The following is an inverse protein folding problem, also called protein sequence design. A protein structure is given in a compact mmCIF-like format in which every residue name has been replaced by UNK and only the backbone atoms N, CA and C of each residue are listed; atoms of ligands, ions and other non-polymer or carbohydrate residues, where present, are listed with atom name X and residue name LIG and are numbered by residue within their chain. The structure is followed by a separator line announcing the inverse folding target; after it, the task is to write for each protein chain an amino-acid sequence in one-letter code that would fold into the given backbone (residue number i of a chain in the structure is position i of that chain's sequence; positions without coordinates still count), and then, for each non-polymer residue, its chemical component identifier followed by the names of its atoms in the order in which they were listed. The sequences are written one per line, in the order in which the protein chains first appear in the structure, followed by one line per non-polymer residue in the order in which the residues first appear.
data_IF_977563889869
#
_entry.id   IF_977563889869
#
_cell.length_a   1.000
_cell.length_b   1.000
_cell.length_c   1.000
_cell.angle_alpha   90.00
_cell.angle_beta   90.00
_cell.angle_gamma   90.00
#
_symmetry.space_group_name_H-M   'P 1'
#
loop_
_entity.id
_entity.type
_entity.pdbx_description
1 polymer ?
#
# COMPACT_ATOMS: atom_id res chain seq x y z
N UNK A 1 25.78 -4.38 -9.11
CA UNK A 1 24.52 -3.88 -9.51
C UNK A 1 24.57 -3.46 -8.04
N UNK A 2 23.62 -2.48 -8.26
CA UNK A 2 22.83 -1.55 -7.20
C UNK A 2 21.90 -2.43 -6.91
N UNK A 3 21.29 -2.49 -5.27
CA UNK A 3 20.68 -3.00 -4.90
C UNK A 3 19.41 -2.09 -3.96
N UNK A 4 18.26 -2.46 -4.39
CA UNK A 4 17.15 -1.14 -4.07
C UNK A 4 16.53 -1.92 -2.77
N UNK A 5 16.05 -1.15 -1.84
CA UNK A 5 14.69 -1.55 -0.82
C UNK A 5 13.23 -1.18 -1.45
N UNK A 6 12.14 -1.57 -2.02
CA UNK A 6 11.03 -0.92 -2.24
C UNK A 6 9.85 -1.01 -1.02
N UNK A 7 9.12 -0.02 -0.80
CA UNK A 7 7.96 -0.26 -0.07
C UNK A 7 6.98 0.02 -1.27
N UNK A 8 5.83 -0.95 -0.87
CA UNK A 8 4.56 -0.42 -1.69
C UNK A 8 3.49 -0.77 -1.01
N UNK A 9 2.91 0.62 -0.86
CA UNK A 9 1.50 0.85 -0.18
C UNK A 9 0.22 0.83 -0.54
N UNK A 10 -0.51 -0.52 -0.58
CA UNK A 10 -1.78 -0.47 -1.45
C UNK A 10 -2.98 -0.43 -0.57
N UNK A 11 -4.17 0.49 -0.81
CA UNK A 11 -5.44 0.62 0.00
C UNK A 11 -6.49 0.49 -1.04
N UNK A 12 -7.79 0.11 -0.47
CA UNK A 12 -9.07 -0.02 -0.96
C UNK A 12 -9.38 1.66 -1.52
N UNK A 13 -9.59 1.91 -3.19
CA UNK A 13 -10.02 3.73 -3.54
C UNK A 13 -11.26 3.80 -2.00
N UNK A 14 -11.22 5.07 -2.30
CA UNK A 14 -11.89 5.53 -1.60
C UNK A 14 -13.71 5.54 -2.01
N UNK A 15 -13.94 5.04 -2.71
CA UNK A 15 -15.34 4.36 -3.10
C UNK A 15 -15.44 3.09 -2.80
N UNK A 16 -14.27 2.50 -2.20
CA UNK A 16 -14.41 1.10 -2.16
C UNK A 16 -14.59 0.51 -0.79
N UNK A 17 -16.10 0.31 -0.10
CA UNK A 17 -16.00 0.11 1.43
C UNK A 17 -14.96 -0.93 1.63
N UNK A 18 -14.45 -0.60 2.71
CA UNK A 18 -13.42 -1.30 3.74
C UNK A 18 -14.09 -1.87 4.92
N UNK A 19 -14.04 -3.21 5.58
CA UNK A 19 -14.57 -3.69 6.15
C UNK A 19 -13.93 -3.82 7.43
N UNK A 20 -12.17 -3.75 6.60
CA UNK A 20 -11.51 -3.98 8.17
C UNK A 20 -11.18 -2.70 8.90
N UNK A 21 -11.21 -1.21 8.15
CA UNK A 21 -10.97 0.01 8.85
C UNK A 21 -12.42 0.01 9.32
N UNK A 22 -13.81 -0.20 8.76
CA UNK A 22 -15.08 -0.14 9.51
C UNK A 22 -14.90 -0.66 10.84
N UNK A 23 -14.52 -1.77 10.92
CA UNK A 23 -14.20 -2.84 12.44
C UNK A 23 -13.10 -1.88 13.11
N UNK A 24 -11.87 -1.97 13.02
CA UNK A 24 -11.32 -0.56 13.89
C UNK A 24 -12.19 0.85 13.92
N UNK A 25 -12.90 0.79 12.73
CA UNK A 25 -13.37 2.41 13.53
C UNK A 25 -14.16 1.98 14.71
N UNK A 26 -15.43 1.08 14.93
CA UNK A 26 -16.07 0.73 15.78
C UNK A 26 -15.52 0.64 16.99
N UNK A 27 -14.58 -0.31 16.99
CA UNK A 27 -13.44 -0.56 18.53
C UNK A 27 -12.88 0.75 18.78
N UNK A 28 -12.66 2.06 18.45
CA UNK A 28 -12.16 3.15 18.57
C UNK A 28 -13.21 3.21 19.43
N UNK A 29 -14.58 3.67 18.65
CA UNK A 29 -15.87 4.39 19.20
C UNK A 29 -16.27 3.60 20.54
N UNK A 30 -15.76 2.38 20.89
CA UNK A 30 -16.32 1.26 21.92
C UNK A 30 -15.70 1.84 22.69
N UNK A 31 -13.90 2.35 23.00
CA UNK A 31 -12.62 2.84 23.93
C UNK A 31 -13.26 4.70 23.51
N UNK A 32 -14.17 5.03 23.52
CA UNK A 32 -14.78 6.39 23.82
C UNK A 32 -13.58 7.30 22.97
N UNK A 33 -12.75 7.11 21.62
CA UNK A 33 -12.37 7.66 20.78
C UNK A 33 -13.39 7.95 19.57
N UNK A 34 -14.75 8.72 19.88
CA UNK A 34 -15.55 9.34 18.69
C UNK A 34 -15.56 10.31 17.98
N UNK A 35 -14.28 10.86 18.30
CA UNK A 35 -13.63 11.89 17.50
C UNK A 35 -13.09 11.19 16.19
N UNK A 36 -12.80 9.71 16.33
CA UNK A 36 -11.59 9.35 15.04
C UNK A 36 -13.10 8.76 13.67
N UNK A 37 -12.51 8.97 12.24
CA UNK A 37 -13.33 8.61 11.27
C UNK A 37 -12.47 8.61 10.33
N UNK A 38 -13.15 7.62 9.11
CA UNK A 38 -12.35 7.62 8.03
C UNK A 38 -11.24 6.62 8.00
N UNK A 39 -11.46 5.28 9.09
CA UNK A 39 -10.38 4.74 9.27
C UNK A 39 -9.92 3.78 7.99
N UNK A 40 -9.10 3.87 7.58
CA UNK A 40 -8.45 2.50 6.09
C UNK A 40 -8.06 1.94 6.26
N UNK A 41 -8.04 0.46 6.12
CA UNK A 41 -7.00 -0.38 6.62
C UNK A 41 -6.19 -0.76 5.47
N UNK A 42 -5.09 -0.50 4.98
CA UNK A 42 -3.76 -0.99 3.84
C UNK A 42 -3.12 -2.14 4.00
N UNK A 43 -2.15 -2.50 2.96
CA UNK A 43 -1.04 -3.13 3.16
C UNK A 43 0.01 -2.74 2.66
N UNK A 44 1.57 -3.32 3.40
CA UNK A 44 2.80 -2.52 3.00
C UNK A 44 3.15 -4.04 2.15
N UNK A 45 3.76 -3.85 1.39
CA UNK A 45 4.65 -4.83 0.36
C UNK A 45 5.90 -4.14 0.90
N UNK A 46 7.15 -5.06 1.20
CA UNK A 46 8.45 -4.80 1.19
C UNK A 46 9.50 -6.06 0.22
N UNK A 47 10.40 -5.38 -1.01
CA UNK A 47 10.76 -6.09 -2.03
C UNK A 47 12.14 -5.29 -1.59
N UNK A 48 12.70 -6.57 -2.01
CA UNK A 48 14.26 -6.01 -3.01
C UNK A 48 14.97 -6.35 -4.10
N UNK A 49 15.17 -5.10 -5.43
CA UNK A 49 15.39 -5.26 -5.94
C UNK A 49 16.53 -5.35 -6.56
N UNK A 50 17.29 -5.84 -7.68
CA UNK A 50 18.96 -5.59 -8.13
C UNK A 50 18.79 -5.26 -9.59
N UNK A 51 19.39 -3.45 -10.11
CA UNK A 51 19.78 -3.72 -11.08
C UNK A 51 20.10 -1.62 -11.39
N UNK A 52 20.15 -1.64 -12.49
CA UNK A 52 20.21 0.28 -12.40
C UNK A 52 18.60 0.71 -12.15
N UNK A 53 19.08 1.93 -12.09
CA UNK A 53 17.54 2.36 -11.00
C UNK A 53 16.52 3.04 -12.45
N UNK A 54 16.91 3.12 -13.14
CA UNK A 54 15.31 3.31 -14.61
C UNK A 54 14.87 2.04 -14.62
N UNK A 55 15.73 0.68 -14.82
CA UNK A 55 15.10 -0.23 -15.07
C UNK A 55 14.57 -0.73 -13.86
N UNK A 56 15.14 -0.67 -12.46
CA UNK A 56 14.36 -1.02 -11.03
C UNK A 56 13.16 -0.42 -10.95
N UNK A 57 12.93 0.71 -11.32
CA UNK A 57 11.88 1.77 -11.42
C UNK A 57 10.64 1.40 -12.37
N UNK A 58 11.26 1.04 -13.68
CA UNK A 58 10.21 -0.06 -14.57
C UNK A 58 9.44 -0.91 -14.06
N UNK A 59 10.69 -1.84 -13.41
CA UNK A 59 10.36 -3.20 -13.30
C UNK A 59 9.17 -2.99 -11.78
N UNK A 60 9.20 -2.05 -11.06
CA UNK A 60 8.72 -2.18 -10.09
C UNK A 60 7.14 -1.77 -10.15
N UNK A 61 7.44 -0.53 -10.72
CA UNK A 61 6.13 0.10 -11.37
C UNK A 61 4.84 -1.36 -11.94
N UNK A 62 5.36 -2.12 -12.94
CA UNK A 62 4.98 -2.80 -13.74
C UNK A 62 4.42 -4.19 -12.33
N UNK A 63 5.18 -4.83 -11.71
CA UNK A 63 4.91 -5.71 -10.86
C UNK A 63 3.74 -5.04 -10.05
N UNK A 64 4.13 -3.64 -9.55
CA UNK A 64 3.10 -2.89 -8.12
C UNK A 64 1.80 -3.12 -9.08
N UNK A 65 1.57 -3.05 -10.49
CA UNK A 65 0.41 -2.50 -11.05
C UNK A 65 -0.02 -4.28 -11.64
N UNK A 66 0.24 -5.25 -11.93
CA UNK A 66 0.10 -6.68 -11.96
C UNK A 66 -0.21 -7.56 -11.66
N UNK A 67 0.67 -7.81 -10.13
CA UNK A 67 1.12 -8.02 -9.45
C UNK A 67 0.65 -8.26 -8.23
N UNK A 68 1.04 -7.32 -7.21
CA UNK A 68 0.69 -6.39 -5.97
C UNK A 68 -0.46 -5.70 -5.82
N UNK A 69 -1.09 -5.00 -6.60
CA UNK A 69 -2.80 -4.99 -6.47
C UNK A 69 -3.53 -5.22 -7.65
N UNK A 70 -4.70 -4.61 -7.09
CA UNK A 70 -5.96 -4.81 -7.94
C UNK A 70 -6.31 -3.26 -8.51
N UNK A 71 -5.89 -2.96 -9.87
CA UNK A 71 -6.24 -1.69 -10.05
C UNK A 71 -7.43 -0.95 -10.14
N UNK A 72 -8.28 -2.03 -9.90
CA UNK A 72 -10.11 -1.88 -10.54
C UNK A 72 -10.76 -1.46 -9.21
N UNK A 73 -10.35 -1.98 -8.12
CA UNK A 73 -10.34 -1.50 -6.65
C UNK A 73 -9.39 -0.72 -5.46
N UNK A 74 -8.24 -0.91 -5.82
CA UNK A 74 -6.75 -0.62 -5.17
C UNK A 74 -6.18 0.42 -5.55
N UNK A 75 -5.85 1.46 -4.88
CA UNK A 75 -4.95 2.54 -5.01
C UNK A 75 -4.06 1.90 -4.54
N UNK A 76 -2.44 1.95 -5.38
CA UNK A 76 -0.96 1.46 -4.72
C UNK A 76 0.13 2.63 -4.98
N UNK A 77 1.41 2.92 -4.44
CA UNK A 77 2.47 4.01 -4.22
C UNK A 77 3.39 3.40 -3.59
N UNK A 78 4.35 3.63 -3.78
CA UNK A 78 6.05 2.82 -3.86
C UNK A 78 6.60 4.34 -3.73
N UNK A 79 7.64 3.26 -2.72
CA UNK A 79 8.61 4.37 -1.93
C UNK A 79 10.47 3.12 -2.61
N UNK A 80 10.79 4.06 -3.03
CA UNK A 80 12.50 3.08 -3.63
C UNK A 80 13.88 3.57 -2.43
N UNK A 81 14.70 2.92 -1.84
CA UNK A 81 15.33 3.84 -1.47
C UNK A 81 16.84 2.64 -2.05
N UNK A 82 18.05 3.32 -2.19
CA UNK A 82 19.19 2.62 -2.57
C UNK A 82 19.63 2.03 -0.79
N UNK A 83 19.25 0.27 -1.10
CA UNK A 83 19.84 -0.09 0.16
C UNK A 83 21.56 -0.61 0.44
#
# INVERSE_FOLDING_TARGET
MPHYHAKVFVTLKPSILDPQGRTVERALSHLDHTNVSGVRVGKLIELTLTGERPEVEAQLAGITRDVLSNPVMEDARWELEEA
#
